data_IF_810746179074
#
_entry.id   IF_810746179074
#
_cell.length_a   1.000
_cell.length_b   1.000
_cell.length_c   1.000
_cell.angle_alpha   90.00
_cell.angle_beta   90.00
_cell.angle_gamma   90.00
#
_symmetry.space_group_name_H-M   'P 1'
#
loop_
_entity.id
_entity.type
_entity.pdbx_description
1 polymer ?
#
# COMPACT_ATOMS: atom_id res chain seq x y z
N UNK A 1 6.57 35.30 -9.81
CA UNK A 1 6.32 33.08 -9.41
C UNK A 1 5.01 33.03 -8.73
N UNK A 2 4.28 32.26 -9.48
CA UNK A 2 3.29 31.81 -8.70
C UNK A 2 3.32 30.97 -7.69
N UNK A 3 2.41 31.51 -6.29
CA UNK A 3 2.32 30.48 -5.07
C UNK A 3 2.35 29.01 -5.93
N UNK A 4 1.24 28.37 -6.95
CA UNK A 4 1.62 27.56 -7.15
C UNK A 4 2.63 26.77 -7.94
N UNK A 5 3.33 27.60 -8.96
CA UNK A 5 4.67 27.33 -8.99
C UNK A 5 5.76 26.81 -7.91
N UNK A 6 5.58 27.79 -6.90
CA UNK A 6 6.52 27.48 -5.34
C UNK A 6 6.09 26.23 -5.00
N UNK A 7 4.91 25.83 -4.72
CA UNK A 7 4.25 24.96 -3.99
C UNK A 7 4.37 23.03 -5.18
N UNK A 8 3.89 23.31 -6.05
CA UNK A 8 3.65 22.43 -7.38
C UNK A 8 4.88 21.73 -8.25
N UNK A 9 5.77 22.91 -8.07
CA UNK A 9 7.01 22.67 -8.88
C UNK A 9 7.00 22.86 -10.80
N UNK A 10 7.43 22.81 -11.21
CA UNK A 10 7.30 22.98 -12.91
C UNK A 10 6.98 21.43 -13.87
N UNK A 11 5.77 21.47 -14.33
CA UNK A 11 5.77 20.10 -15.00
C UNK A 11 6.68 19.63 -15.71
N UNK A 12 6.93 18.29 -15.29
CA UNK A 12 7.84 17.90 -16.03
C UNK A 12 7.69 17.56 -17.61
N UNK A 13 8.67 17.89 -18.26
CA UNK A 13 8.43 17.33 -19.81
C UNK A 13 8.36 16.10 -20.13
N UNK A 14 7.80 15.46 -20.87
CA UNK A 14 7.09 14.11 -21.13
C UNK A 14 8.58 13.47 -21.71
N UNK A 15 9.43 14.19 -21.98
CA UNK A 15 10.98 13.88 -22.83
C UNK A 15 11.92 12.94 -21.56
N UNK A 16 11.39 13.62 -20.58
CA UNK A 16 12.17 12.69 -19.72
C UNK A 16 11.99 11.86 -18.82
N UNK A 17 10.65 11.61 -18.92
CA UNK A 17 10.13 10.15 -18.03
C UNK A 17 11.19 8.77 -18.30
N UNK A 18 11.80 8.88 -19.39
CA UNK A 18 12.65 7.53 -19.75
C UNK A 18 13.80 7.56 -19.31
N UNK A 19 14.16 8.95 -18.24
CA UNK A 19 15.94 8.70 -17.62
C UNK A 19 15.16 8.34 -16.32
N UNK A 20 14.03 8.07 -15.61
CA UNK A 20 13.73 7.50 -14.10
C UNK A 20 13.35 6.10 -14.17
N UNK A 21 13.58 5.45 -15.02
CA UNK A 21 13.47 4.09 -14.64
C UNK A 21 14.07 4.09 -13.18
N UNK A 22 13.22 3.24 -12.39
CA UNK A 22 13.74 2.60 -11.37
C UNK A 22 14.94 1.23 -11.27
N UNK A 23 15.71 1.33 -10.89
CA UNK A 23 16.58 0.26 -11.45
C UNK A 23 16.47 -0.74 -9.75
N UNK A 24 16.49 -2.25 -10.53
CA UNK A 24 16.30 -3.35 -9.10
C UNK A 24 16.83 -3.12 -7.76
N UNK A 25 17.85 -1.59 -7.15
CA UNK A 25 18.38 -1.66 -6.28
C UNK A 25 17.32 -0.26 -5.47
N UNK A 26 17.38 0.14 -6.22
CA UNK A 26 16.01 1.48 -5.80
C UNK A 26 14.43 0.90 -5.95
N UNK A 27 14.21 -0.39 -6.72
CA UNK A 27 12.72 -0.77 -6.83
C UNK A 27 12.44 -1.67 -5.66
N UNK A 28 13.60 -2.34 -4.66
CA UNK A 28 13.45 -3.35 -3.73
C UNK A 28 13.11 -2.63 -2.42
N UNK A 29 13.75 -1.27 -2.01
CA UNK A 29 12.89 -0.70 -0.96
C UNK A 29 12.33 0.03 -1.08
N UNK A 30 11.41 0.59 -2.77
CA UNK A 30 10.01 1.22 -2.81
C UNK A 30 9.08 0.74 -3.11
N UNK A 31 9.03 -1.17 -3.69
CA UNK A 31 7.80 -1.97 -3.68
C UNK A 31 8.11 -2.71 -2.20
N UNK A 32 9.26 -2.78 -0.81
CA UNK A 32 9.16 -3.52 -0.32
C UNK A 32 8.88 -3.07 0.76
N UNK A 33 8.56 -1.81 1.18
CA UNK A 33 7.82 -0.97 1.93
C UNK A 33 6.58 -0.98 2.41
N UNK A 34 6.11 -1.39 1.04
CA UNK A 34 4.72 -1.83 1.25
C UNK A 34 4.16 -2.96 2.12
N UNK A 35 5.26 -3.92 1.90
CA UNK A 35 5.11 -5.50 2.65
C UNK A 35 5.78 -5.08 4.32
N UNK A 36 6.78 -4.28 4.20
CA UNK A 36 6.99 -3.66 5.68
C UNK A 36 5.91 -3.31 6.38
N UNK A 37 5.27 -2.40 5.56
CA UNK A 37 4.30 -1.16 6.94
C UNK A 37 2.78 -2.64 6.76
N UNK A 38 2.14 -3.14 6.09
CA UNK A 38 1.66 -4.37 6.17
C UNK A 38 2.40 -5.36 7.48
N UNK A 39 3.26 -5.77 7.20
CA UNK A 39 3.75 -6.45 8.61
C UNK A 39 3.89 -5.95 9.84
N UNK A 40 4.01 -4.28 10.17
CA UNK A 40 3.84 -3.69 11.23
C UNK A 40 2.27 -3.50 11.72
N UNK A 41 1.56 -3.23 10.44
CA UNK A 41 0.20 -2.80 11.62
C UNK A 41 -0.70 -4.47 11.56
N UNK A 42 -0.26 -5.35 10.32
CA UNK A 42 -1.42 -6.63 10.36
C UNK A 42 -1.53 -7.59 11.48
N UNK A 43 -0.47 -8.06 12.34
CA UNK A 43 -0.50 -9.03 13.32
C UNK A 43 -1.72 -8.04 14.70
N UNK A 44 -1.37 -6.73 14.87
CA UNK A 44 -2.10 -6.04 15.44
C UNK A 44 -3.61 -6.07 15.19
N UNK A 45 -4.01 -5.40 14.08
CA UNK A 45 -5.24 -5.87 13.15
C UNK A 45 -5.80 -7.42 13.28
N UNK A 46 -4.83 -8.57 13.38
CA UNK A 46 -5.35 -9.31 13.23
C UNK A 46 -5.97 -10.22 14.37
N UNK A 47 -5.24 -9.48 15.81
CA UNK A 47 -5.73 -9.85 16.85
C UNK A 47 -6.77 -9.03 17.56
N UNK A 48 -6.84 -7.49 17.06
CA UNK A 48 -7.81 -6.83 17.18
C UNK A 48 -9.78 -7.88 16.92
N UNK A 49 -9.29 -8.23 15.86
CA UNK A 49 -10.27 -8.89 15.55
C UNK A 49 -10.43 -10.64 16.15
N UNK A 50 -9.56 -10.95 16.91
CA UNK A 50 -10.22 -12.17 17.92
C UNK A 50 -10.40 -11.73 19.13
N UNK A 51 -10.48 -10.67 19.55
CA UNK A 51 -11.09 -9.86 20.82
C UNK A 51 -12.26 -10.20 20.97
N UNK A 52 -13.42 -10.65 20.44
CA UNK A 52 -14.56 -11.33 21.02
C UNK A 52 -14.26 -12.88 21.78
N UNK A 53 -13.26 -13.57 21.09
CA UNK A 53 -12.94 -14.21 21.43
C UNK A 53 -12.41 -14.65 22.81
N UNK A 54 -11.49 -13.61 23.37
CA UNK A 54 -10.89 -13.36 24.19
C UNK A 54 -9.75 -14.52 24.49
N UNK A 55 -9.49 -15.09 25.51
CA UNK A 55 -8.51 -16.18 25.07
C UNK A 55 -8.56 -17.44 24.84
N UNK A 56 -9.25 -17.84 24.06
CA UNK A 56 -9.52 -18.43 23.39
C UNK A 56 -9.39 -18.23 21.88
N UNK A 57 -9.26 -16.51 21.84
CA UNK A 57 -8.70 -16.22 20.17
C UNK A 57 -7.04 -16.36 20.26
N UNK A 58 -6.05 -16.29 21.26
CA UNK A 58 -4.65 -16.28 21.57
C UNK A 58 -4.04 -17.19 20.56
N UNK A 59 -5.02 -18.39 20.28
CA UNK A 59 -4.06 -19.81 20.10
C UNK A 59 -4.53 -20.11 18.37
N UNK A 60 -5.25 -19.39 17.82
CA UNK A 60 -5.42 -18.81 16.45
C UNK A 60 -4.55 -18.07 15.81
N UNK A 61 -3.52 -17.14 16.54
CA UNK A 61 -3.03 -16.40 15.84
C UNK A 61 -1.86 -17.09 15.12
N UNK A 62 -1.19 -17.97 15.22
CA UNK A 62 -0.14 -18.84 15.06
C UNK A 62 -0.77 -19.57 13.53
N UNK A 63 -1.31 -20.40 13.65
CA UNK A 63 -2.23 -20.81 12.49
C UNK A 63 -2.82 -20.17 11.10
N UNK A 64 -3.19 -18.82 12.38
CA UNK A 64 -3.74 -18.21 11.18
C UNK A 64 -2.23 -17.41 10.35
N UNK A 65 -1.43 -17.29 10.62
CA UNK A 65 0.07 -16.34 10.56
C UNK A 65 0.56 -17.70 9.50
N UNK A 66 0.55 -18.48 9.88
CA UNK A 66 1.16 -19.80 9.02
C UNK A 66 0.26 -20.04 7.63
N UNK A 67 -0.62 -19.73 7.86
CA UNK A 67 -1.34 -19.86 6.56
C UNK A 67 -1.89 -18.43 5.77
N UNK A 68 -0.78 -17.34 6.43
CA UNK A 68 -0.82 -16.11 5.77
C UNK A 68 -0.15 -16.26 4.99
N UNK A 69 0.93 -16.83 5.57
CA UNK A 69 2.23 -16.42 4.91
C UNK A 69 2.74 -17.75 4.31
N UNK A 70 1.85 -18.50 4.11
CA UNK A 70 1.54 -20.09 2.86
C UNK A 70 0.96 -19.53 1.48
N UNK A 71 -0.54 -18.27 2.13
CA UNK A 71 -0.84 -18.07 0.84
C UNK A 71 0.17 -16.49 -0.02
N UNK A 72 1.14 -16.19 0.83
CA UNK A 72 1.78 -15.49 0.51
C UNK A 72 2.68 -15.53 -0.86
N UNK A 73 3.45 -16.81 -0.06
CA UNK A 73 4.56 -17.75 -1.24
C UNK A 73 3.80 -18.74 -2.30
N UNK A 74 2.53 -18.96 -2.28
CA UNK A 74 1.68 -19.10 -3.45
C UNK A 74 1.58 -17.95 -4.57
N UNK A 75 1.09 -16.73 -3.81
CA UNK A 75 1.41 -15.09 -4.62
C UNK A 75 2.37 -15.01 -5.19
N UNK A 76 3.72 -14.86 -4.58
CA UNK A 76 5.01 -14.92 -4.64
C UNK A 76 5.18 -15.74 -6.47
N UNK A 77 5.29 -16.94 -6.29
CA UNK A 77 5.19 -18.00 -7.52
C UNK A 77 3.93 -17.19 -9.10
N UNK A 78 2.66 -17.14 -8.17
CA UNK A 78 1.96 -16.54 -9.24
C UNK A 78 2.66 -15.61 -9.71
N UNK A 79 2.93 -14.16 -9.01
CA UNK A 79 3.42 -12.88 -9.80
C UNK A 79 4.28 -13.28 -10.42
N UNK A 80 5.47 -14.63 -10.22
CA UNK A 80 6.39 -14.60 -11.16
C UNK A 80 5.92 -15.27 -12.15
N UNK A 81 5.35 -15.85 -12.76
CA UNK A 81 4.38 -16.58 -13.80
C UNK A 81 3.76 -15.92 -14.60
N UNK A 82 3.55 -14.56 -13.87
CA UNK A 82 1.91 -13.31 -14.37
C UNK A 82 3.75 -12.73 -15.40
N UNK A 83 4.35 -12.20 -14.33
CA UNK A 83 5.63 -11.03 -15.05
C UNK A 83 6.09 -11.73 -16.19
N UNK A 84 6.79 -13.64 -16.00
CA UNK A 84 7.29 -13.89 -17.10
C UNK A 84 6.58 -14.28 -18.47
N UNK A 85 5.04 -14.43 -18.26
CA UNK A 85 3.57 -14.31 -19.48
C UNK A 85 3.59 -12.83 -19.70
N UNK A 86 3.84 -11.61 -18.86
CA UNK A 86 3.49 -10.30 -19.72
C UNK A 86 4.96 -9.31 -19.48
N UNK A 87 5.64 -9.49 -19.73
CA UNK A 87 7.26 -8.87 -20.07
C UNK A 87 6.99 -7.59 -20.62
N UNK A 88 5.48 -7.33 -21.19
CA UNK A 88 5.88 -5.63 -21.54
C UNK A 88 5.24 -4.79 -20.03
N UNK A 89 4.73 -5.38 -19.02
CA UNK A 89 4.34 -4.80 -17.56
C UNK A 89 2.83 -5.08 -18.02
N UNK A 90 2.33 -6.00 -17.24
CA UNK A 90 0.79 -6.51 -16.96
C UNK A 90 0.46 -6.68 -15.40
N UNK A 91 -0.35 -5.03 -15.06
CA UNK A 91 -0.34 -5.38 -13.62
C UNK A 91 -2.27 -5.82 -13.67
N UNK A 92 -3.30 -6.18 -12.86
CA UNK A 92 -4.22 -6.97 -12.87
C UNK A 92 -4.95 -5.91 -13.77
N UNK A 93 -5.19 -4.66 -14.03
CA UNK A 93 -6.22 -4.79 -14.78
C UNK A 93 -5.49 -5.06 -16.25
N UNK A 94 -4.63 -4.95 -16.41
CA UNK A 94 -3.71 -5.53 -18.30
C UNK A 94 -4.22 -7.10 -18.48
N UNK A 95 -3.85 -7.65 -17.05
CA UNK A 95 -3.56 -9.42 -16.99
C UNK A 95 -5.53 -9.29 -17.27
N UNK A 96 -6.09 -9.21 -16.59
CA UNK A 96 -7.99 -9.38 -16.38
C UNK A 96 -8.00 -8.98 -17.94
N UNK A 97 -8.42 -7.90 -18.59
CA UNK A 97 -8.62 -7.11 -19.66
C UNK A 97 -8.39 -8.15 -20.80
N UNK A 98 -7.03 -8.78 -20.91
CA UNK A 98 -6.92 -9.52 -21.96
C UNK A 98 -7.31 -11.02 -22.13
N UNK A 99 -7.51 -11.73 -20.74
CA UNK A 99 -7.95 -12.80 -20.84
C UNK A 99 -9.79 -12.97 -20.57
N UNK A 100 -9.89 -11.94 -19.45
CA UNK A 100 -11.30 -11.92 -19.46
C UNK A 100 -12.33 -11.41 -20.07
N UNK A 101 -11.87 -10.14 -20.68
CA UNK A 101 -12.81 -9.03 -21.44
C UNK A 101 -12.58 -7.58 -20.23
N UNK A 102 -13.56 -6.75 -20.74
CA UNK A 102 -13.52 -5.83 -20.88
C UNK A 102 -14.25 -5.39 -19.47
N UNK A 103 -15.27 -6.08 -18.76
CA UNK A 103 -15.75 -5.90 -17.25
C UNK A 103 -14.46 -6.34 -16.30
N UNK A 104 -14.51 -7.46 -16.41
CA UNK A 104 -13.12 -8.02 -15.65
C UNK A 104 -12.02 -6.99 -15.20
N UNK A 105 -11.45 -6.39 -16.88
CA UNK A 105 -10.72 -5.85 -16.69
C UNK A 105 -11.38 -4.11 -15.47
N UNK A 106 -12.04 -4.06 -15.91
CA UNK A 106 -12.79 -2.65 -15.46
C UNK A 106 -12.90 -2.97 -13.89
N UNK A 107 -13.46 -4.24 -13.36
CA UNK A 107 -13.57 -4.08 -11.98
C UNK A 107 -11.79 -4.41 -11.55
N UNK A 108 -11.04 -4.81 -11.84
CA UNK A 108 -9.76 -5.27 -11.63
C UNK A 108 -9.36 -3.23 -11.58
N UNK A 109 -9.81 -2.13 -11.95
CA UNK A 109 -8.91 -1.75 -12.62
C UNK A 109 -9.49 -0.27 -10.82
N UNK A 110 -10.87 -0.84 -10.52
CA UNK A 110 -11.86 -0.66 -9.50
C UNK A 110 -11.43 -0.90 -8.28
N UNK A 111 -11.26 -2.06 -8.09
CA UNK A 111 -10.42 -2.73 -7.47
C UNK A 111 -9.09 -1.80 -6.79
N UNK A 112 -8.06 -2.09 -7.64
CA UNK A 112 -6.70 -1.69 -7.58
C UNK A 112 -7.17 0.68 -7.11
N UNK A 113 -7.59 1.17 -7.55
CA UNK A 113 -8.03 2.52 -7.09
C UNK A 113 -8.54 2.52 -5.64
N UNK A 114 -9.29 1.72 -5.29
CA UNK A 114 -10.00 1.24 -3.64
C UNK A 114 -8.75 0.99 -2.78
N UNK A 115 -7.83 0.21 -3.80
CA UNK A 115 -6.94 -0.29 -2.47
C UNK A 115 -5.58 0.53 -2.68
N UNK A 116 -4.94 1.50 -3.83
CA UNK A 116 -4.44 2.44 -2.83
C UNK A 116 -4.91 3.59 -2.30
N UNK A 117 -6.91 3.93 -2.48
CA UNK A 117 -6.55 4.77 -1.01
C UNK A 117 -6.64 4.53 0.33
N UNK A 118 -7.06 3.12 0.09
CA UNK A 118 -7.54 2.48 1.69
C UNK A 118 -5.95 2.24 1.56
N UNK A 119 -4.81 1.98 1.51
CA UNK A 119 -3.06 1.76 1.43
C UNK A 119 -2.90 3.01 2.34
N UNK A 120 -2.95 4.11 1.31
CA UNK A 120 -2.65 5.48 1.80
C UNK A 120 -3.52 5.59 3.27
N UNK A 121 -5.16 5.56 3.37
CA UNK A 121 -5.36 5.63 4.76
C UNK A 121 -5.07 4.89 5.81
N UNK A 122 -4.81 3.59 5.82
CA UNK A 122 -4.45 2.61 6.47
C UNK A 122 -2.91 2.86 7.21
N UNK A 123 -1.74 3.53 5.96
CA UNK A 123 -0.76 3.23 5.90
C UNK A 123 -0.73 4.22 7.23
N UNK A 124 -1.48 5.55 6.97
CA UNK A 124 -1.15 7.00 7.70
C UNK A 124 -1.50 6.47 9.23
N UNK A 125 -2.71 6.07 9.17
CA UNK A 125 -3.70 6.19 10.55
C UNK A 125 -2.77 4.24 11.65
N UNK A 126 -2.29 3.84 10.86
CA UNK A 126 -1.38 2.75 11.64
C UNK A 126 -0.17 3.67 11.86
N UNK A 127 0.27 4.34 11.36
CA UNK A 127 1.92 5.31 11.64
C UNK A 127 1.44 6.00 12.54
N UNK A 128 0.17 6.70 13.03
CA UNK A 128 0.09 7.89 13.89
C UNK A 128 -0.88 7.03 14.97
N UNK A 129 -1.20 5.69 14.92
CA UNK A 129 -1.44 5.04 15.84
C UNK A 129 -0.27 4.53 16.75
N UNK A 130 1.15 4.04 16.13
CA UNK A 130 2.12 4.25 16.68
C UNK A 130 3.16 5.11 17.17
N UNK A 131 2.46 6.35 17.00
CA UNK A 131 3.03 7.55 17.45
C UNK A 131 1.92 7.97 18.88
N UNK A 132 0.74 7.75 18.82
CA UNK A 132 -0.03 8.08 20.06
C UNK A 132 0.16 6.75 20.80
N UNK A 133 0.66 5.85 20.74
CA UNK A 133 1.04 4.75 21.38
C UNK A 133 2.46 5.32 22.14
N UNK A 134 3.30 5.67 21.69
CA UNK A 134 3.91 6.02 22.24
C UNK A 134 4.03 7.48 22.95
N UNK A 135 3.14 8.25 22.66
CA UNK A 135 2.83 9.51 23.18
C UNK A 135 1.48 9.68 23.46
N UNK A 136 0.81 8.71 24.24
CA UNK A 136 -0.57 9.29 24.59
C UNK A 136 -1.33 10.45 24.50
N UNK A 137 -0.39 11.56 24.85
CA UNK A 137 -0.93 12.54 25.41
C UNK A 137 -1.47 13.61 23.61
N UNK A 138 -1.21 12.98 22.69
CA UNK A 138 -1.53 13.19 21.03
C UNK A 138 -2.80 12.45 20.38
N UNK A 139 -3.59 11.47 21.74
CA UNK A 139 -4.83 10.78 21.16
C UNK A 139 -5.79 12.02 20.62
N UNK A 140 -6.26 12.65 21.64
CA UNK A 140 -7.45 14.00 21.03
C UNK A 140 -7.46 14.21 19.65
N UNK A 141 -5.60 14.29 19.26
CA UNK A 141 -5.50 14.93 17.84
C UNK A 141 -5.11 14.18 16.64
N UNK A 142 -5.39 12.46 17.24
CA UNK A 142 -5.33 11.60 16.04
C UNK A 142 -6.03 11.94 14.24
N UNK A 143 -6.90 11.92 14.27
CA UNK A 143 -7.35 12.57 13.35
C UNK A 143 -6.80 13.89 12.38
N UNK A 144 -6.89 14.68 13.34
CA UNK A 144 -5.73 16.34 12.95
C UNK A 144 -4.16 15.68 12.05
N UNK A 145 -3.96 14.94 12.97
CA UNK A 145 -2.64 14.69 12.39
C UNK A 145 -2.44 13.47 11.36
N UNK A 146 -3.37 12.70 11.41
CA UNK A 146 -3.78 11.81 10.17
C UNK A 146 -4.19 12.67 8.94
N UNK A 147 -4.79 13.41 8.88
CA UNK A 147 -4.86 14.32 7.77
C UNK A 147 -4.02 15.19 7.47
N UNK A 148 -3.00 15.99 8.33
CA UNK A 148 -2.02 17.28 8.55
C UNK A 148 -0.82 15.75 7.64
N UNK A 149 -0.73 14.73 8.22
CA UNK A 149 0.29 14.07 6.97
C UNK A 149 0.34 13.86 5.65
N UNK A 150 -1.22 13.41 5.67
CA UNK A 150 -1.74 13.12 4.27
C UNK A 150 -1.76 14.28 3.12
N UNK A 151 -2.04 15.57 3.94
CA UNK A 151 -1.44 17.07 3.21
C UNK A 151 -0.29 16.92 2.48
N UNK A 152 0.27 17.07 4.14
CA UNK A 152 2.18 16.90 3.79
C UNK A 152 2.90 15.93 2.53
N UNK A 153 2.18 14.56 2.53
CA UNK A 153 2.64 13.68 1.59
C UNK A 153 2.19 13.92 0.51
N UNK A 154 0.77 14.86 0.03
CA UNK A 154 0.42 15.16 -1.20
C UNK A 154 0.78 16.28 -1.88
N UNK A 155 1.31 17.22 -0.47
CA UNK A 155 2.09 18.06 -1.18
C UNK A 155 3.51 17.74 -1.99
N UNK A 156 4.08 16.70 -0.63
CA UNK A 156 5.59 16.31 -1.70
C UNK A 156 5.08 15.76 -2.76
N UNK A 157 4.66 15.19 -2.71
CA UNK A 157 4.20 13.97 -4.27
C UNK A 157 3.84 15.16 -5.68
N UNK A 158 3.39 15.94 -5.48
CA UNK A 158 2.70 17.09 -6.12
C UNK A 158 3.79 18.31 -6.78
N UNK A 159 5.08 17.67 -5.64
CA UNK A 159 6.38 18.47 -6.31
C UNK A 159 7.63 17.32 -7.19
#
# INVERSE_FOLDING_TARGET
>A
MNILDLIVGKPLKTSDERAEQIGIQEGIPIFGLDALSSAAYGPEAALSLLIPLGLLGVQYIVPISAAIITLLVIVYFSYRQTIAAYPGGGGSYTVARFNLGAFSGLLAAAALLTDYVLTAAVGISAGVGALVSAVPSLEPHTVALCVGILIVITILNLR
#
